data_IF_529714800756
#
_entry.id   IF_529714800756
#
_cell.length_a   1.000
_cell.length_b   1.000
_cell.length_c   1.000
_cell.angle_alpha   90.00
_cell.angle_beta   90.00
_cell.angle_gamma   90.00
#
_symmetry.space_group_name_H-M   'P 1'
#
loop_
_entity.id
_entity.type
_entity.pdbx_description
1 polymer ?
#
# COMPACT_ATOMS: atom_id res chain seq x y z
N UNK A 1 -27.06 2.72 -62.64
CA UNK A 1 -26.89 3.23 -61.53
C UNK A 1 -25.45 2.61 -60.80
N UNK A 2 -24.50 2.80 -61.25
CA UNK A 2 -22.90 2.65 -60.64
C UNK A 2 -22.51 3.12 -59.66
N UNK A 3 -21.95 2.92 -58.53
CA UNK A 3 -20.88 3.92 -58.03
C UNK A 3 -19.97 3.27 -57.33
N UNK A 4 -18.90 3.87 -58.12
CA UNK A 4 -17.36 3.57 -58.02
C UNK A 4 -17.26 3.95 -56.69
N UNK A 5 -16.17 3.17 -56.08
CA UNK A 5 -15.16 3.37 -55.04
C UNK A 5 -13.71 3.46 -55.57
N UNK A 6 -12.76 4.07 -55.07
CA UNK A 6 -11.71 4.89 -55.71
C UNK A 6 -10.58 3.68 -54.68
N UNK A 7 -10.41 2.69 -55.25
CA UNK A 7 -9.10 2.03 -54.58
C UNK A 7 -7.81 2.68 -53.70
N UNK A 8 -7.73 2.71 -52.82
CA UNK A 8 -6.71 2.93 -52.16
C UNK A 8 -5.40 2.31 -52.29
N UNK A 9 -4.32 3.02 -52.88
CA UNK A 9 -3.41 2.82 -53.58
C UNK A 9 -2.21 2.84 -52.15
N UNK A 10 -1.84 1.34 -51.59
CA UNK A 10 -0.95 1.47 -50.75
C UNK A 10 0.67 2.32 -51.12
N UNK A 11 0.47 3.30 -50.63
CA UNK A 11 1.98 3.83 -50.93
C UNK A 11 3.01 2.78 -49.95
N UNK A 12 3.74 2.37 -50.52
CA UNK A 12 5.13 1.94 -50.02
C UNK A 12 5.38 3.41 -49.80
N UNK A 13 5.71 3.43 -48.16
CA UNK A 13 6.93 4.31 -47.26
C UNK A 13 8.15 3.71 -47.75
N UNK A 14 8.88 3.78 -48.54
CA UNK A 14 10.05 3.15 -48.89
C UNK A 14 10.92 4.36 -48.14
N UNK A 15 10.94 3.63 -46.69
CA UNK A 15 12.43 4.32 -45.52
C UNK A 15 13.37 4.09 -46.16
N UNK A 16 13.75 5.59 -46.46
CA UNK A 16 14.85 6.04 -46.53
C UNK A 16 15.79 5.18 -45.50
N UNK A 17 17.13 5.06 -45.86
CA UNK A 17 18.00 4.67 -44.92
C UNK A 17 18.60 6.14 -44.66
N UNK A 18 18.30 6.68 -43.82
CA UNK A 18 19.00 7.58 -43.32
C UNK A 18 20.17 6.87 -42.39
N UNK A 19 21.20 7.06 -43.02
CA UNK A 19 22.64 6.44 -42.19
C UNK A 19 22.17 7.26 -40.93
N UNK A 20 21.74 6.08 -40.06
CA UNK A 20 22.11 7.25 -38.79
C UNK A 20 23.36 7.12 -38.36
N UNK A 21 23.44 8.44 -38.08
CA UNK A 21 24.89 8.49 -37.10
C UNK A 21 24.45 7.47 -36.37
N UNK A 22 25.71 7.21 -35.88
CA UNK A 22 25.83 6.18 -34.79
C UNK A 22 25.61 6.82 -33.47
N UNK A 23 24.31 6.54 -32.34
CA UNK A 23 24.16 7.01 -31.45
C UNK A 23 25.68 7.10 -30.76
N UNK A 24 26.79 7.79 -30.01
CA UNK A 24 27.44 7.80 -29.42
C UNK A 24 26.85 7.17 -28.21
N UNK A 25 27.42 5.61 -28.71
CA UNK A 25 27.18 4.83 -27.58
C UNK A 25 27.40 4.97 -25.48
N UNK A 26 26.59 5.46 -25.19
CA UNK A 26 25.91 6.01 -23.91
C UNK A 26 26.80 4.91 -22.93
N UNK A 27 27.79 5.05 -22.07
CA UNK A 27 28.18 4.06 -21.34
C UNK A 27 27.03 3.45 -20.23
N UNK A 28 27.04 2.27 -20.22
CA UNK A 28 26.07 1.46 -19.87
C UNK A 28 25.44 1.53 -18.47
N UNK A 29 26.12 2.30 -17.50
CA UNK A 29 25.77 2.97 -16.51
C UNK A 29 24.83 4.19 -16.67
N UNK A 30 24.76 5.09 -17.97
CA UNK A 30 23.82 6.02 -18.19
C UNK A 30 22.65 5.54 -18.76
N UNK A 31 22.71 4.23 -19.58
CA UNK A 31 21.61 3.53 -19.96
C UNK A 31 20.85 2.96 -19.06
N UNK A 32 21.68 1.90 -17.79
CA UNK A 32 20.92 1.82 -17.13
C UNK A 32 20.19 2.54 -15.99
N UNK A 33 20.50 3.85 -15.97
CA UNK A 33 19.85 4.81 -15.06
C UNK A 33 18.61 5.69 -15.51
N UNK A 34 18.84 5.68 -16.76
CA UNK A 34 17.76 6.16 -18.01
C UNK A 34 16.87 5.25 -18.28
N UNK A 35 16.30 3.88 -17.95
CA UNK A 35 15.80 3.17 -17.94
C UNK A 35 15.12 2.45 -16.83
N UNK A 36 15.95 2.93 -15.71
CA UNK A 36 15.38 3.30 -13.85
C UNK A 36 14.43 4.07 -13.74
N UNK A 37 14.89 5.17 -14.67
CA UNK A 37 13.94 6.11 -14.46
C UNK A 37 12.49 6.08 -14.69
N UNK A 38 11.94 5.32 -15.41
CA UNK A 38 11.21 4.76 -16.17
C UNK A 38 10.48 3.64 -15.20
N UNK A 39 10.95 3.07 -14.25
CA UNK A 39 10.35 2.01 -13.51
C UNK A 39 8.82 2.73 -13.07
N UNK A 40 7.57 1.58 -13.33
CA UNK A 40 6.79 1.98 -12.80
C UNK A 40 5.80 2.45 -14.06
N UNK A 41 6.68 2.69 -14.78
CA UNK A 41 5.88 2.82 -16.47
C UNK A 41 6.13 2.10 -17.83
N UNK A 42 5.14 0.81 -17.56
CA UNK A 42 5.10 -0.02 -18.74
C UNK A 42 5.25 0.06 -19.92
N UNK A 43 4.46 1.27 -20.72
CA UNK A 43 4.06 1.99 -21.83
C UNK A 43 5.33 2.48 -22.50
N UNK A 44 6.13 3.28 -21.29
CA UNK A 44 7.36 4.13 -21.71
C UNK A 44 8.77 3.04 -22.21
N UNK A 45 8.93 2.05 -20.84
CA UNK A 45 9.71 1.17 -21.06
C UNK A 45 9.40 0.30 -22.01
N UNK A 46 8.21 0.08 -22.81
CA UNK A 46 7.87 -0.50 -24.07
C UNK A 46 8.38 -0.02 -25.16
N UNK A 47 8.40 1.64 -25.24
CA UNK A 47 8.19 2.47 -26.10
C UNK A 47 10.32 2.30 -26.06
N UNK A 48 10.63 2.13 -25.25
CA UNK A 48 12.10 2.71 -25.48
C UNK A 48 12.63 1.35 -25.62
N UNK A 49 12.11 -0.40 -25.58
CA UNK A 49 12.62 -1.41 -25.71
C UNK A 49 12.81 -1.06 -27.61
N UNK A 50 12.07 -0.41 -27.99
CA UNK A 50 11.67 -0.13 -29.67
C UNK A 50 12.46 0.28 -30.13
N UNK A 51 13.34 2.06 -29.27
CA UNK A 51 14.00 2.32 -29.83
C UNK A 51 15.42 1.44 -29.62
N UNK A 52 16.33 0.63 -28.69
CA UNK A 52 17.46 0.54 -28.67
C UNK A 52 17.17 -0.97 -28.06
N UNK A 53 17.69 -2.43 -28.85
CA UNK A 53 17.42 -3.50 -28.53
C UNK A 53 18.23 -3.81 -27.54
N UNK A 54 19.49 -3.13 -27.12
CA UNK A 54 20.43 -3.77 -26.19
C UNK A 54 19.65 -3.41 -24.85
N UNK A 55 18.83 -2.28 -24.40
CA UNK A 55 18.34 -2.24 -23.30
C UNK A 55 17.13 -2.98 -23.21
N UNK A 56 16.21 -3.81 -24.02
CA UNK A 56 15.50 -5.24 -23.86
C UNK A 56 15.24 -5.74 -22.70
N UNK A 57 16.80 -6.43 -22.53
CA UNK A 57 17.08 -7.08 -21.37
C UNK A 57 16.89 -6.61 -20.28
N UNK A 58 17.34 -5.72 -20.12
CA UNK A 58 17.44 -4.37 -18.18
C UNK A 58 15.61 -3.74 -18.15
N UNK A 59 15.16 -3.46 -19.39
CA UNK A 59 13.89 -3.36 -19.34
C UNK A 59 12.86 -4.47 -19.36
N UNK A 60 12.93 -5.55 -19.71
CA UNK A 60 12.23 -6.96 -19.08
C UNK A 60 12.23 -6.96 -17.79
N UNK A 61 13.87 -7.31 -16.81
CA UNK A 61 13.29 -7.06 -15.79
C UNK A 61 12.60 -5.86 -14.72
N UNK A 62 12.95 -4.64 -15.19
CA UNK A 62 11.64 -3.77 -14.61
C UNK A 62 10.06 -3.90 -15.47
N UNK A 63 9.73 -4.41 -16.50
CA UNK A 63 8.50 -4.98 -16.99
C UNK A 63 7.82 -5.91 -16.22
N UNK A 64 9.13 -6.92 -16.00
CA UNK A 64 7.74 -8.28 -15.15
C UNK A 64 8.44 -8.18 -13.88
N UNK A 65 9.31 -7.19 -13.57
CA UNK A 65 9.46 -7.17 -11.71
C UNK A 65 7.86 -7.36 -10.83
N UNK A 66 7.36 -6.88 -11.41
CA UNK A 66 5.85 -6.30 -10.36
C UNK A 66 4.83 -6.51 -11.74
N UNK A 67 4.03 -7.90 -11.49
CA UNK A 67 3.22 -8.37 -12.39
C UNK A 67 1.64 -7.77 -12.17
N UNK A 68 0.79 -7.65 -12.51
CA UNK A 68 -0.91 -7.28 -12.12
C UNK A 68 -1.73 -8.32 -13.31
N UNK A 69 -2.10 -9.76 -12.92
CA UNK A 69 -2.82 -10.33 -13.57
C UNK A 69 -4.04 -10.47 -13.16
N UNK A 70 -5.08 -10.35 -13.72
CA UNK A 70 -6.60 -10.42 -13.62
C UNK A 70 -7.00 -11.45 -14.00
N UNK A 71 -7.89 -11.95 -13.67
CA UNK A 71 -8.41 -13.48 -13.86
C UNK A 71 -8.95 -13.51 -15.37
N UNK A 72 -9.23 -12.40 -16.31
CA UNK A 72 -9.19 -12.50 -17.82
C UNK A 72 -8.10 -12.65 -18.43
N UNK A 73 -6.88 -12.84 -18.29
CA UNK A 73 -5.19 -11.98 -18.75
C UNK A 73 -4.99 -13.56 -18.06
N UNK A 74 -5.44 -14.57 -17.37
CA UNK A 74 -4.64 -15.22 -16.14
C UNK A 74 -3.88 -16.37 -17.09
N UNK A 75 -4.68 -17.06 -18.01
CA UNK A 75 -4.50 -18.30 -19.17
C UNK A 75 -3.54 -17.56 -19.75
N UNK A 76 -3.59 -16.32 -20.39
CA UNK A 76 -2.19 -15.66 -21.74
C UNK A 76 -0.81 -15.30 -20.87
N UNK A 77 -1.31 -15.38 -19.40
CA UNK A 77 -0.09 -14.96 -19.00
C UNK A 77 0.94 -16.04 -18.75
N UNK A 78 0.32 -17.88 -18.21
CA UNK A 78 0.85 -18.47 -18.19
C UNK A 78 1.23 -18.94 -19.17
N UNK A 79 0.51 -19.02 -20.52
CA UNK A 79 0.64 -19.42 -21.65
C UNK A 79 2.52 -18.63 -22.24
N UNK A 80 2.43 -17.33 -21.80
CA UNK A 80 4.03 -16.55 -21.53
C UNK A 80 4.61 -17.13 -21.16
N UNK A 81 4.34 -17.50 -19.68
CA UNK A 81 5.34 -18.11 -18.69
C UNK A 81 5.86 -19.59 -19.79
N UNK A 82 4.97 -20.48 -19.55
CA UNK A 82 5.57 -21.48 -20.43
C UNK A 82 6.37 -21.62 -21.43
N UNK A 83 6.08 -20.41 -22.77
CA UNK A 83 6.94 -20.44 -23.79
C UNK A 83 8.17 -19.48 -23.63
N UNK A 84 8.55 -18.94 -21.86
CA UNK A 84 9.56 -18.06 -21.77
C UNK A 84 9.84 -18.05 -20.52
N UNK A 85 10.58 -19.72 -19.96
CA UNK A 85 10.72 -20.15 -18.89
C UNK A 85 11.63 -18.91 -18.17
N UNK A 86 12.48 -18.11 -18.55
CA UNK A 86 13.03 -16.88 -17.99
C UNK A 86 12.44 -15.98 -17.41
N UNK A 87 11.41 -15.65 -18.07
CA UNK A 87 10.17 -14.64 -17.09
C UNK A 87 9.56 -14.36 -15.76
N UNK A 88 9.90 -15.44 -15.49
CA UNK A 88 9.17 -16.39 -14.15
C UNK A 88 10.13 -15.77 -13.28
N UNK A 89 11.59 -15.77 -13.32
CA UNK A 89 12.48 -15.44 -12.48
C UNK A 89 12.34 -13.94 -12.09
N UNK A 90 12.09 -12.70 -13.21
CA UNK A 90 12.23 -11.87 -12.83
C UNK A 90 10.99 -11.60 -12.43
N UNK A 91 9.70 -12.33 -12.03
CA UNK A 91 8.62 -11.57 -10.82
C UNK A 91 8.92 -11.81 -9.25
N UNK A 92 8.89 -10.70 -9.17
CA UNK A 92 8.83 -10.45 -7.84
C UNK A 92 7.89 -10.26 -6.93
N UNK A 93 7.34 -9.31 -7.42
CA UNK A 93 5.71 -9.38 -7.02
C UNK A 93 4.64 -9.55 -7.89
N UNK A 94 3.48 -10.68 -7.72
CA UNK A 94 3.01 -10.97 -8.22
C UNK A 94 1.29 -10.94 -7.04
N UNK A 95 0.58 -9.61 -7.91
CA UNK A 95 -0.97 -9.43 -8.00
C UNK A 95 -2.15 -10.40 -8.69
N UNK A 96 -3.08 -10.98 -7.70
CA UNK A 96 -4.03 -11.14 -8.64
C UNK A 96 -5.16 -11.28 -8.46
N UNK A 97 -5.87 -10.55 -9.03
CA UNK A 97 -7.57 -10.10 -8.87
C UNK A 97 -8.29 -10.56 -9.61
N UNK A 98 -8.89 -11.41 -9.11
CA UNK A 98 -10.53 -11.79 -9.59
C UNK A 98 -11.44 -10.18 -9.73
N UNK A 99 -12.44 -10.20 -10.72
CA UNK A 99 -13.26 -9.05 -10.65
C UNK A 99 -14.36 -9.47 -9.86
N UNK A 100 -14.36 -7.99 -9.43
CA UNK A 100 -15.21 -7.56 -8.15
C UNK A 100 -16.97 -7.77 -8.62
N UNK A 101 -17.25 -9.01 -9.11
CA UNK A 101 -18.46 -9.55 -9.38
C UNK A 101 -18.91 -10.49 -8.64
N UNK A 102 -19.06 -10.33 -7.24
CA UNK A 102 -19.50 -12.04 -6.48
C UNK A 102 -20.42 -12.76 -6.87
N UNK A 103 -20.45 -12.43 -8.50
CA UNK A 103 -21.62 -13.22 -8.90
C UNK A 103 -21.26 -14.85 -8.97
N UNK A 104 -20.51 -15.61 -8.04
CA UNK A 104 -20.67 -16.58 -7.88
C UNK A 104 -21.13 -17.41 -8.29
N UNK A 105 -21.05 -18.40 -9.70
CA UNK A 105 -21.32 -19.80 -10.11
C UNK A 105 -20.57 -20.86 -8.79
N UNK A 106 -21.10 -21.38 -8.44
CA UNK A 106 -19.92 -22.55 -7.55
C UNK A 106 -19.17 -23.59 -8.47
N UNK A 107 -19.54 -23.33 -9.57
CA UNK A 107 -18.26 -24.14 -11.08
C UNK A 107 -17.34 -23.40 -11.09
N UNK A 108 -16.86 -22.21 -11.48
CA UNK A 108 -15.50 -21.63 -11.76
C UNK A 108 -14.98 -22.12 -10.55
N UNK A 109 -14.16 -23.77 -11.20
CA UNK A 109 -12.48 -24.26 -10.95
C UNK A 109 -11.41 -22.76 -10.96
N UNK A 110 -11.34 -22.94 -9.62
CA UNK A 110 -10.36 -21.87 -9.08
C UNK A 110 -9.05 -22.43 -10.17
N UNK A 111 -8.84 -21.02 -10.66
CA UNK A 111 -7.20 -21.25 -11.44
C UNK A 111 -6.14 -21.01 -11.07
N UNK A 112 -6.10 -21.19 -9.31
CA UNK A 112 -5.30 -21.49 -8.84
C UNK A 112 -4.94 -23.01 -8.60
N UNK A 113 -5.78 -23.45 -8.58
CA UNK A 113 -5.83 -25.31 -8.52
C UNK A 113 -5.02 -25.50 -9.81
N UNK A 114 -5.26 -25.24 -10.65
CA UNK A 114 -4.95 -26.08 -12.26
C UNK A 114 -3.58 -25.35 -12.15
N UNK A 115 -2.84 -24.98 -11.35
CA UNK A 115 -1.75 -23.51 -11.91
C UNK A 115 -0.62 -23.72 -10.87
N UNK A 116 -1.21 -24.22 -9.73
CA UNK A 116 0.03 -24.19 -8.41
C UNK A 116 1.03 -24.76 -8.41
N UNK A 117 1.63 -25.74 -9.33
CA UNK A 117 2.54 -26.74 -9.93
C UNK A 117 3.59 -25.42 -10.41
N UNK A 118 2.76 -24.82 -11.37
CA UNK A 118 3.23 -24.06 -13.19
C UNK A 118 4.42 -22.79 -12.26
N UNK A 119 3.48 -22.31 -11.79
CA UNK A 119 3.87 -21.08 -10.64
C UNK A 119 4.99 -21.34 -9.83
N UNK A 120 4.77 -22.59 -9.35
CA UNK A 120 6.21 -22.11 -7.90
C UNK A 120 7.68 -23.11 -8.74
N UNK A 121 7.32 -23.47 -9.80
CA UNK A 121 8.58 -23.93 -10.43
C UNK A 121 9.02 -22.60 -11.50
N UNK A 122 8.30 -21.84 -11.64
CA UNK A 122 9.13 -20.60 -12.76
C UNK A 122 9.44 -19.50 -12.08
N UNK A 123 8.59 -18.99 -10.78
CA UNK A 123 8.66 -18.03 -9.72
C UNK A 123 9.71 -18.31 -8.67
N UNK A 124 10.41 -18.63 -8.76
CA UNK A 124 11.66 -19.38 -7.40
C UNK A 124 11.96 -17.95 -6.74
N UNK A 125 12.33 -16.82 -7.38
CA UNK A 125 12.36 -15.05 -7.01
C UNK A 125 11.04 -14.21 -6.02
N UNK A 126 10.17 -15.21 -6.66
CA UNK A 126 8.37 -14.27 -5.86
C UNK A 126 8.59 -14.21 -4.52
N UNK A 127 8.69 -12.84 -3.53
CA UNK A 127 8.76 -12.82 -2.49
C UNK A 127 7.48 -11.82 -1.88
N UNK A 128 6.66 -11.31 -2.98
CA UNK A 128 5.25 -10.67 -2.54
C UNK A 128 4.00 -11.34 -3.37
N UNK A 129 3.28 -11.61 -2.73
CA UNK A 129 1.93 -12.68 -3.39
C UNK A 129 0.63 -11.91 -2.83
N UNK A 130 -0.31 -11.00 -3.80
CA UNK A 130 -1.34 -10.25 -3.31
C UNK A 130 -2.05 -11.11 -4.27
N UNK A 131 -3.15 -11.86 -2.98
CA UNK A 131 -4.77 -12.27 -4.04
C UNK A 131 -5.59 -11.65 -3.52
N UNK A 132 -6.50 -10.72 -4.54
CA UNK A 132 -8.02 -9.87 -4.02
C UNK A 132 -8.84 -10.87 -5.20
N UNK A 133 -10.10 -11.05 -4.32
CA UNK A 133 -11.58 -11.61 -4.27
C UNK A 133 -11.70 -12.88 -5.06
N UNK A 134 -10.70 -13.85 -4.24
CA UNK A 134 -11.02 -15.02 -4.42
C UNK A 134 -11.38 -15.82 -3.52
N UNK A 135 -11.80 -17.37 -4.17
CA UNK A 135 -13.13 -17.90 -3.63
C UNK A 135 -12.03 -19.72 -3.57
N UNK A 136 -11.48 -20.26 -1.91
CA UNK A 136 -10.86 -21.21 -1.99
C UNK A 136 -11.51 -21.69 -1.35
N UNK A 137 -12.19 -22.98 -2.48
CA UNK A 137 -12.85 -24.15 -2.10
C UNK A 137 -12.20 -25.65 -1.17
N UNK A 138 -12.85 -26.54 -1.26
CA UNK A 138 -11.95 -27.51 -0.27
C UNK A 138 -10.26 -28.26 -1.24
N UNK A 139 -11.00 -28.33 -2.26
CA UNK A 139 -10.14 -28.99 -3.19
C UNK A 139 -8.98 -28.18 -3.91
N UNK A 140 -9.46 -26.82 -3.50
CA UNK A 140 -8.34 -25.48 -3.87
C UNK A 140 -6.90 -25.41 -2.85
N UNK A 141 -7.29 -26.13 -1.92
CA UNK A 141 -6.01 -25.92 -0.74
C UNK A 141 -5.51 -27.02 -0.64
N UNK A 142 -5.32 -28.10 -1.62
CA UNK A 142 -4.37 -28.31 -1.67
C UNK A 142 -2.76 -27.92 -1.66
N UNK A 143 -1.98 -27.01 -1.01
CA UNK A 143 -1.21 -25.56 -1.50
C UNK A 143 0.26 -27.26 -2.37
N UNK A 144 0.23 -26.66 -3.57
CA UNK A 144 1.99 -26.86 -3.88
C UNK A 144 2.78 -26.43 -2.97
N UNK A 145 3.17 -27.36 -1.96
CA UNK A 145 4.25 -27.60 -1.24
C UNK A 145 5.14 -26.52 -2.43
N UNK A 146 5.95 -25.81 -1.92
CA UNK A 146 6.95 -24.82 -2.70
C UNK A 146 6.97 -23.60 -2.74
N UNK A 147 6.26 -22.75 -2.46
CA UNK A 147 6.14 -21.32 -2.34
C UNK A 147 7.16 -20.64 -1.02
N UNK A 148 8.43 -21.49 -1.04
CA UNK A 148 9.40 -21.04 -0.23
C UNK A 148 10.20 -19.79 0.19
N UNK A 149 9.78 -18.97 -0.75
CA UNK A 149 10.47 -17.74 -1.77
C UNK A 149 9.44 -16.47 -0.95
N UNK A 150 8.41 -17.00 -0.26
CA UNK A 150 7.16 -15.45 -0.59
C UNK A 150 7.27 -15.40 1.17
N UNK A 151 7.41 -14.24 1.27
CA UNK A 151 8.12 -13.70 2.37
C UNK A 151 6.59 -12.60 2.62
N UNK A 152 5.91 -11.95 2.00
CA UNK A 152 4.88 -10.92 2.23
C UNK A 152 3.77 -11.47 0.91
N UNK A 153 2.37 -11.55 1.92
CA UNK A 153 1.25 -12.32 1.37
C UNK A 153 0.80 -11.17 1.66
N UNK A 154 -0.68 -10.78 0.74
CA UNK A 154 -2.03 -10.25 1.23
C UNK A 154 -2.87 -10.71 0.23
N UNK A 155 -4.30 -10.79 1.54
CA UNK A 155 -5.27 -11.45 0.74
C UNK A 155 -6.23 -10.86 1.29
N UNK A 156 -6.61 -10.01 0.11
CA UNK A 156 -8.08 -9.03 0.41
C UNK A 156 -9.05 -9.87 0.12
N UNK A 157 -10.38 -9.91 0.39
CA UNK A 157 -12.09 -10.05 -0.15
C UNK A 157 -11.79 -11.65 -0.24
N UNK A 158 -11.35 -12.54 0.41
CA UNK A 158 -11.02 -13.72 -0.44
C UNK A 158 -11.71 -14.70 0.93
N UNK A 159 -12.54 -15.76 0.49
CA UNK A 159 -13.26 -16.41 1.28
C UNK A 159 -13.20 -17.80 1.27
N UNK A 160 -12.61 -18.58 2.13
CA UNK A 160 -11.81 -19.85 2.38
C UNK A 160 -13.22 -20.50 2.22
N UNK A 161 -13.48 -21.66 1.70
CA UNK A 161 -14.77 -22.94 2.18
C UNK A 161 -14.60 -23.54 3.59
N UNK A 162 -13.80 -23.58 4.30
CA UNK A 162 -13.13 -24.34 5.66
C UNK A 162 -12.17 -23.66 6.17
N UNK A 163 -11.56 -23.42 7.78
CA UNK A 163 -10.75 -23.26 8.10
C UNK A 163 -9.56 -24.06 7.96
N UNK A 164 -9.76 -25.37 7.62
CA UNK A 164 -8.81 -26.37 6.82
C UNK A 164 -7.83 -25.74 5.66
N UNK A 165 -8.81 -25.40 4.91
CA UNK A 165 -8.49 -24.81 3.79
C UNK A 165 -7.56 -23.52 3.43
N UNK A 166 -8.10 -22.65 4.43
CA UNK A 166 -7.22 -21.62 4.64
C UNK A 166 -5.16 -22.06 5.62
N UNK A 167 -5.74 -22.64 6.20
CA UNK A 167 -4.64 -23.66 6.97
C UNK A 167 -3.85 -23.70 6.11
N UNK A 168 -4.29 -24.59 5.22
CA UNK A 168 -3.52 -25.94 4.10
C UNK A 168 -2.49 -24.58 2.94
N UNK A 169 -3.81 -23.48 2.66
CA UNK A 169 -2.91 -22.54 2.18
C UNK A 169 -1.89 -21.81 2.77
N UNK A 170 -1.98 -21.06 4.05
CA UNK A 170 -1.22 -20.43 4.88
C UNK A 170 -0.04 -20.93 4.90
N UNK A 171 -0.10 -22.36 5.32
CA UNK A 171 1.32 -23.16 5.73
C UNK A 171 1.75 -23.92 4.75
N UNK A 172 1.49 -23.30 3.27
CA UNK A 172 2.43 -22.95 2.01
C UNK A 172 3.52 -22.32 2.23
N UNK A 173 3.62 -21.32 2.71
CA UNK A 173 4.55 -20.18 3.18
C UNK A 173 5.46 -20.17 4.44
N UNK A 174 6.02 -21.09 4.22
CA UNK A 174 7.15 -21.73 5.57
C UNK A 174 7.68 -20.06 6.16
N UNK A 175 8.28 -19.30 4.92
CA UNK A 175 9.47 -17.96 5.29
C UNK A 175 8.50 -16.74 5.50
N UNK A 176 6.66 -17.17 5.70
CA UNK A 176 6.00 -15.23 5.92
C UNK A 176 6.95 -14.55 7.05
N UNK A 177 7.06 -13.74 6.44
CA UNK A 177 7.38 -12.73 7.92
C UNK A 177 6.23 -11.36 7.55
N UNK A 178 5.61 -10.69 6.73
CA UNK A 178 4.51 -9.77 6.24
C UNK A 178 2.96 -10.77 5.80
N UNK A 179 2.08 -10.61 7.08
CA UNK A 179 0.82 -10.91 6.75
C UNK A 179 0.04 -9.58 6.55
N UNK A 180 -1.24 -9.34 5.66
CA UNK A 180 -2.17 -8.20 5.58
C UNK A 180 -3.35 -8.89 4.89
N UNK A 181 -4.32 -9.24 5.90
CA UNK A 181 -5.52 -9.90 5.63
C UNK A 181 -6.54 -8.92 5.71
N UNK A 182 -7.24 -8.52 4.56
CA UNK A 182 -8.43 -7.74 4.76
C UNK A 182 -10.09 -8.28 4.42
N UNK A 183 -10.95 -8.24 4.84
CA UNK A 183 -12.10 -9.22 4.65
C UNK A 183 -11.97 -10.29 3.97
N UNK A 184 -11.79 -11.47 5.18
CA UNK A 184 -11.53 -12.91 4.49
C UNK A 184 -12.92 -13.16 6.10
N UNK A 185 -13.55 -14.27 5.64
CA UNK A 185 -14.88 -15.14 6.20
C UNK A 185 -14.34 -16.61 7.00
N UNK A 186 -13.40 -16.43 8.01
CA UNK A 186 -12.67 -18.08 8.13
C UNK A 186 -12.27 -17.51 9.70
N UNK A 187 -12.12 -18.89 10.01
CA UNK A 187 -11.42 -19.40 11.34
C UNK A 187 -9.36 -19.45 11.21
N UNK A 188 -8.79 -18.74 12.13
CA UNK A 188 -6.83 -18.95 11.61
C UNK A 188 -6.84 -19.99 12.42
N UNK A 189 -6.34 -21.03 11.89
CA UNK A 189 -4.86 -21.81 13.18
C UNK A 189 -3.74 -21.55 12.19
N UNK A 190 -2.76 -21.81 13.25
CA UNK A 190 -0.97 -21.01 13.18
C UNK A 190 -0.16 -22.14 12.82
N UNK A 191 0.89 -21.90 11.47
CA UNK A 191 2.12 -22.42 11.40
C UNK A 191 2.85 -21.41 12.82
N UNK A 192 3.94 -22.21 12.91
CA UNK A 192 5.05 -21.50 13.81
C UNK A 192 5.56 -20.44 12.68
N UNK A 193 5.27 -19.22 12.86
CA UNK A 193 5.72 -17.89 11.88
C UNK A 193 6.30 -17.15 12.68
N UNK A 194 7.14 -16.84 12.38
CA UNK A 194 8.03 -15.35 12.50
C UNK A 194 7.45 -13.60 12.07
N UNK A 195 6.32 -13.53 12.43
CA UNK A 195 5.77 -12.41 11.62
C UNK A 195 6.34 -11.50 11.65
N UNK A 196 7.24 -10.74 11.36
CA UNK A 196 7.59 -9.42 11.73
C UNK A 196 6.67 -8.15 11.59
N UNK A 197 5.39 -8.38 10.07
CA UNK A 197 4.22 -7.42 10.24
C UNK A 197 3.07 -8.28 9.91
N UNK A 198 2.13 -7.95 10.72
CA UNK A 198 1.09 -8.24 10.99
C UNK A 198 -0.45 -6.89 10.77
N UNK A 199 -1.26 -7.07 9.81
CA UNK A 199 -2.06 -6.24 9.57
C UNK A 199 -3.55 -6.98 9.04
N UNK A 200 -4.68 -6.65 9.83
CA UNK A 200 -5.65 -6.91 9.65
C UNK A 200 -6.87 -5.57 9.52
N UNK A 201 -8.30 -6.40 8.50
CA UNK A 201 -8.90 -5.22 7.87
C UNK A 201 -9.89 -5.44 8.75
N UNK A 202 -11.10 -5.47 7.93
CA UNK A 202 -12.79 -5.41 8.84
C UNK A 202 -12.20 -7.25 8.13
N UNK A 203 -12.78 -7.96 9.70
CA UNK A 203 -12.47 -9.07 10.28
C UNK A 203 -13.45 -9.53 11.61
N UNK A 204 -14.23 -10.49 10.86
CA UNK A 204 -14.95 -11.50 11.97
C UNK A 204 -14.38 -11.68 13.21
N UNK A 205 -14.47 -10.78 13.61
CA UNK A 205 -13.05 -10.18 15.08
C UNK A 205 -12.96 -11.58 15.94
N UNK A 206 -14.02 -12.45 16.46
CA UNK A 206 -14.03 -13.18 17.64
C UNK A 206 -13.23 -14.64 17.33
N UNK A 207 -12.86 -14.31 15.86
CA UNK A 207 -12.31 -15.39 14.97
C UNK A 207 -10.84 -15.94 15.50
N UNK A 208 -9.79 -14.33 15.08
CA UNK A 208 -8.39 -14.56 14.78
C UNK A 208 -7.66 -13.91 15.91
N UNK A 209 -8.51 -12.84 17.06
CA UNK A 209 -7.75 -12.82 18.06
C UNK A 209 -7.83 -13.62 19.01
N UNK A 210 -8.96 -14.41 18.91
CA UNK A 210 -9.30 -15.74 20.45
C UNK A 210 -8.19 -16.88 19.96
N UNK A 211 -7.89 -16.56 18.49
CA UNK A 211 -6.99 -17.83 17.65
C UNK A 211 -5.58 -17.02 18.35
N UNK A 212 -4.95 -15.89 17.97
CA UNK A 212 -3.74 -15.86 18.51
C UNK A 212 -3.19 -15.72 19.71
N UNK A 213 -4.47 -15.38 20.52
CA UNK A 213 -4.29 -15.69 22.32
C UNK A 213 -4.22 -16.96 22.42
N UNK A 214 -4.88 -17.66 22.02
CA UNK A 214 -5.20 -19.14 22.47
C UNK A 214 -3.35 -20.23 21.98
N UNK A 215 -2.95 -19.34 21.22
CA UNK A 215 -1.52 -19.98 20.56
C UNK A 215 -0.39 -19.80 21.77
N UNK A 216 0.22 -21.15 21.73
CA UNK A 216 1.44 -21.49 22.84
C UNK A 216 2.61 -20.94 22.87
N UNK A 217 2.65 -20.80 21.42
CA UNK A 217 4.07 -20.25 20.78
C UNK A 217 4.54 -18.73 21.29
N UNK A 218 5.94 -18.33 21.11
CA UNK A 218 6.04 -17.23 21.47
C UNK A 218 6.03 -16.59 20.18
N UNK A 219 5.15 -15.47 20.09
CA UNK A 219 4.72 -15.00 18.74
C UNK A 219 5.37 -13.27 19.05
N UNK A 220 6.38 -13.01 18.20
CA UNK A 220 6.92 -11.74 18.43
C UNK A 220 6.38 -11.00 16.69
N UNK A 221 5.80 -9.43 16.66
CA UNK A 221 5.54 -8.89 15.78
C UNK A 221 6.09 -7.47 15.93
N UNK A 222 6.68 -6.97 15.24
CA UNK A 222 7.26 -5.50 15.05
C UNK A 222 6.02 -4.31 14.81
N UNK A 223 5.43 -4.87 13.25
CA UNK A 223 4.20 -4.13 13.10
C UNK A 223 3.03 -4.55 13.49
N UNK A 224 2.12 -4.20 14.00
CA UNK A 224 0.52 -4.63 13.89
C UNK A 224 0.04 -3.69 13.40
N UNK A 225 -1.06 -3.69 12.69
CA UNK A 225 -2.23 -2.77 12.13
C UNK A 225 -3.48 -3.16 12.14
N UNK A 226 -4.31 -2.88 12.64
CA UNK A 226 -5.90 -3.10 12.50
C UNK A 226 -6.75 -1.89 12.23
N UNK A 227 -7.91 -1.75 10.71
CA UNK A 227 -8.63 -1.58 10.32
C UNK A 227 -10.00 -1.56 10.80
N UNK A 228 -10.61 -2.09 11.79
CA UNK A 228 -11.47 -2.72 12.53
C UNK A 228 -11.94 -2.81 13.65
N UNK A 229 -12.01 -2.44 14.50
CA UNK A 229 -12.37 -3.41 15.75
C UNK A 229 -13.91 -3.18 16.38
N UNK A 230 -14.22 -4.36 16.65
CA UNK A 230 -15.90 -5.15 16.68
C UNK A 230 -16.22 -4.75 18.05
N UNK A 231 -17.69 -5.30 18.08
CA UNK A 231 -18.20 -4.96 19.13
C UNK A 231 -17.32 -5.46 20.83
N UNK A 232 -16.44 -6.38 20.57
CA UNK A 232 -15.89 -7.29 21.91
C UNK A 232 -14.32 -7.17 21.66
N UNK A 233 -13.78 -6.25 22.62
CA UNK A 233 -12.43 -5.68 22.23
C UNK A 233 -11.29 -6.76 22.96
N UNK A 234 -12.17 -7.33 23.75
CA UNK A 234 -11.49 -8.76 24.67
C UNK A 234 -10.22 -9.31 24.05
N UNK A 235 -10.60 -9.78 22.74
CA UNK A 235 -10.13 -10.59 22.33
C UNK A 235 -8.65 -9.89 21.74
N UNK A 236 -8.87 -8.64 21.00
CA UNK A 236 -7.71 -7.69 21.69
C UNK A 236 -7.09 -7.55 21.82
N UNK A 237 -7.01 -7.46 23.27
CA UNK A 237 -6.89 -7.16 24.28
C UNK A 237 -5.47 -8.32 24.82
N UNK A 238 -6.40 -8.97 24.71
CA UNK A 238 -5.55 -10.71 24.76
C UNK A 238 -4.52 -10.73 24.28
N UNK A 239 -4.61 -10.09 22.47
CA UNK A 239 -3.51 -10.43 21.58
C UNK A 239 -2.79 -9.17 21.88
N UNK A 240 -2.97 -7.99 22.45
CA UNK A 240 -1.94 -7.08 22.05
C UNK A 240 -1.60 -7.48 23.91
N UNK A 241 -1.76 -8.05 24.55
CA UNK A 241 -1.01 -8.40 25.76
C UNK A 241 0.11 -9.44 25.49
N UNK A 242 -0.38 -10.32 24.51
CA UNK A 242 0.66 -11.12 24.28
C UNK A 242 1.77 -10.93 22.78
N UNK A 243 1.52 -9.96 22.30
CA UNK A 243 2.70 -9.49 21.18
C UNK A 243 2.85 -7.98 21.99
N UNK A 244 2.69 -7.28 23.01
CA UNK A 244 2.94 -6.04 23.26
C UNK A 244 4.22 -5.94 23.35
N UNK A 245 4.91 -6.58 24.22
CA UNK A 245 6.57 -6.24 24.51
C UNK A 245 6.96 -6.46 23.20
N UNK A 246 6.85 -7.10 22.12
CA UNK A 246 8.04 -7.04 21.36
C UNK A 246 7.10 -6.08 20.18
N UNK A 247 6.24 -5.19 20.61
CA UNK A 247 5.30 -4.42 19.16
C UNK A 247 6.42 -2.92 19.20
N UNK A 248 6.88 -2.34 18.26
CA UNK A 248 7.62 -1.88 17.96
C UNK A 248 6.70 -0.27 17.13
N UNK A 249 5.39 -0.76 16.28
CA UNK A 249 4.57 0.07 15.62
C UNK A 249 3.27 -0.04 16.11
N UNK A 250 2.23 0.20 16.06
CA UNK A 250 0.86 -0.03 15.98
C UNK A 250 0.06 0.98 15.58
N UNK A 251 -0.78 0.33 14.43
CA UNK A 251 -2.00 0.76 13.80
C UNK A 251 -3.42 1.04 14.48
N UNK A 252 -4.03 1.59 14.96
CA UNK A 252 -5.46 1.56 15.34
C UNK A 252 -6.23 2.35 14.50
N UNK A 253 -7.29 1.45 14.42
CA UNK A 253 -8.74 2.01 13.75
C UNK A 253 -9.07 3.25 14.31
N UNK A 254 -10.03 3.76 13.09
CA UNK A 254 -10.91 4.62 14.17
C UNK A 254 -12.08 4.19 14.65
N UNK A 255 -12.07 4.56 15.47
CA UNK A 255 -13.20 4.07 16.77
C UNK A 255 -14.63 4.07 16.37
N UNK A 256 -14.76 3.84 15.34
CA UNK A 256 -16.07 4.50 14.62
C UNK A 256 -17.58 3.63 14.83
N UNK A 257 -17.09 2.43 15.03
CA UNK A 257 -18.18 1.46 15.19
C UNK A 257 -18.07 0.85 16.34
N UNK A 258 -17.09 1.26 17.14
CA UNK A 258 -17.08 0.71 18.39
C UNK A 258 -17.07 2.18 19.64
N UNK A 259 -18.21 1.78 19.97
CA UNK A 259 -18.94 3.12 21.94
C UNK A 259 -17.48 2.58 22.82
N UNK A 260 -16.15 3.32 22.31
CA UNK A 260 -15.17 3.03 23.05
C UNK A 260 -15.32 2.93 25.05
N UNK A 261 -16.05 4.10 25.63
CA UNK A 261 -16.33 3.92 26.65
C UNK A 261 -16.52 2.72 27.08
N UNK A 262 -17.41 1.66 26.17
CA UNK A 262 -17.71 0.30 27.25
C UNK A 262 -16.69 -0.42 27.04
N UNK A 263 -15.72 -0.70 26.50
CA UNK A 263 -14.45 -2.12 26.35
C UNK A 263 -13.65 -1.13 26.17
N UNK A 264 -12.64 -1.52 27.80
CA UNK A 264 -11.41 -0.97 27.83
C UNK A 264 -10.39 -1.62 27.16
N UNK A 265 -10.29 -0.82 25.94
CA UNK A 265 -8.93 -1.66 25.08
C UNK A 265 -7.32 -1.03 26.06
N UNK A 266 -6.65 -2.11 25.88
CA UNK A 266 -5.19 -1.44 26.80
C UNK A 266 -3.98 -1.82 25.77
N UNK A 267 -3.21 -0.70 26.25
CA UNK A 267 -2.16 -0.21 25.09
C UNK A 267 -0.77 -0.83 26.14
N UNK A 268 -1.19 -0.98 27.54
CA UNK A 268 0.06 -0.78 28.90
C UNK A 268 1.35 -1.67 28.31
N UNK A 269 0.74 -2.93 27.40
CA UNK A 269 1.78 -3.98 27.44
C UNK A 269 2.75 -3.71 26.69
N UNK A 270 2.78 -2.48 25.88
CA UNK A 270 3.31 -2.29 24.98
C UNK A 270 4.37 -1.44 24.89
N UNK A 271 5.72 -1.99 25.74
CA UNK A 271 6.68 -1.53 26.64
C UNK A 271 7.86 -1.02 25.61
N UNK A 272 7.57 -1.15 24.26
CA UNK A 272 8.43 -1.22 23.35
C UNK A 272 8.49 -0.24 22.07
N UNK A 273 7.04 0.06 22.24
CA UNK A 273 6.49 0.88 21.47
C UNK A 273 7.12 2.27 20.92
N UNK A 274 7.03 2.46 19.76
CA UNK A 274 8.31 3.85 18.58
C UNK A 274 7.51 4.10 18.13
N UNK A 275 5.97 4.03 17.69
CA UNK A 275 5.58 4.57 16.97
C UNK A 275 3.72 4.05 16.99
N UNK A 276 2.83 5.35 17.40
CA UNK A 276 1.45 4.61 17.67
C UNK A 276 1.21 5.72 16.39
N UNK A 277 -0.15 4.98 15.58
CA UNK A 277 -0.91 5.45 14.27
C UNK A 277 -2.68 5.49 14.82
N UNK A 278 -3.32 6.29 14.60
CA UNK A 278 -4.16 6.48 14.97
C UNK A 278 -4.90 6.32 13.35
N UNK A 279 -5.50 5.78 12.89
CA UNK A 279 -5.73 5.67 11.56
C UNK A 279 -7.03 5.75 11.23
N UNK A 280 -7.81 6.63 10.61
CA UNK A 280 -9.43 7.26 10.84
C UNK A 280 -10.06 7.61 9.63
N UNK A 281 -11.67 7.04 9.91
CA UNK A 281 -12.49 6.70 8.60
C UNK A 281 -13.58 7.08 8.97
N UNK A 282 -14.37 8.04 9.64
CA UNK A 282 -15.04 8.20 10.37
C UNK A 282 -15.52 9.26 11.25
N UNK A 283 -16.55 9.97 11.69
CA UNK A 283 -16.94 11.42 13.16
C UNK A 283 -16.15 10.58 14.19
N UNK A 284 -15.73 11.60 15.27
CA UNK A 284 -15.22 11.24 16.05
C UNK A 284 -16.25 11.18 17.39
N UNK A 285 -16.79 10.69 17.98
CA UNK A 285 -17.66 10.78 18.97
C UNK A 285 -16.62 10.08 20.28
N UNK A 286 -15.74 10.44 19.68
CA UNK A 286 -14.29 9.23 20.73
C UNK A 286 -13.20 9.72 21.54
N UNK A 287 -13.44 10.91 20.54
CA UNK A 287 -11.87 11.80 21.10
C UNK A 287 -11.36 11.46 22.76
N UNK A 288 -11.81 10.96 23.34
CA UNK A 288 -12.04 10.63 25.02
C UNK A 288 -11.31 9.04 25.06
N UNK A 289 -11.34 8.15 23.76
CA UNK A 289 -10.60 7.24 23.83
C UNK A 289 -9.48 7.23 23.74
N UNK A 290 -9.27 7.96 22.55
CA UNK A 290 -7.66 8.28 22.03
C UNK A 290 -6.91 8.83 23.29
N UNK A 291 -7.41 10.08 23.40
CA UNK A 291 -6.96 10.27 25.19
C UNK A 291 -6.91 9.24 26.54
N UNK A 292 -7.83 8.42 26.45
CA UNK A 292 -7.59 6.99 27.42
C UNK A 292 -6.85 5.92 27.09
N UNK A 293 -6.36 6.06 25.68
CA UNK A 293 -5.14 5.33 25.32
C UNK A 293 -3.90 5.42 25.45
N UNK A 294 -3.74 7.20 24.96
CA UNK A 294 -2.95 7.64 25.13
C UNK A 294 -1.84 7.70 26.24
N UNK A 295 -3.33 7.91 27.15
CA UNK A 295 -2.74 8.02 28.73
C UNK A 295 -2.34 6.53 29.70
N UNK A 296 -2.38 5.59 28.91
CA UNK A 296 -1.92 4.24 28.79
C UNK A 296 -0.44 3.75 28.63
N UNK A 297 -0.06 4.56 28.14
CA UNK A 297 1.55 4.20 27.40
C UNK A 297 2.25 4.24 28.01
N UNK A 298 2.99 2.99 28.58
CA UNK A 298 4.12 3.05 29.22
C UNK A 298 5.42 3.34 28.57
N UNK A 299 5.37 3.06 27.35
CA UNK A 299 7.06 2.77 26.32
C UNK A 299 7.83 4.09 26.70
N UNK A 300 8.99 4.12 26.66
CA UNK A 300 9.72 5.28 26.97
C UNK A 300 10.19 5.39 25.60
N UNK A 301 10.18 4.75 24.85
CA UNK A 301 10.90 4.83 23.55
C UNK A 301 9.77 5.08 22.27
N UNK A 302 8.28 6.09 22.94
CA UNK A 302 7.74 6.38 21.82
C UNK A 302 8.10 7.85 20.78
N UNK A 303 8.54 7.63 19.99
CA UNK A 303 9.24 8.68 19.54
C UNK A 303 7.90 9.27 18.40
N UNK A 304 7.01 8.50 17.78
CA UNK A 304 6.10 9.26 16.85
C UNK A 304 4.89 8.91 16.99
N UNK A 305 4.06 9.41 17.06
CA UNK A 305 2.30 9.73 17.07
C UNK A 305 1.88 10.50 16.00
N UNK A 306 1.04 9.25 15.19
CA UNK A 306 0.42 9.98 13.83
C UNK A 306 -1.04 9.69 13.80
N UNK A 307 -1.55 11.13 13.68
CA UNK A 307 -2.95 11.01 13.10
C UNK A 307 -3.53 11.30 11.65
N UNK A 308 -4.62 10.51 11.70
CA UNK A 308 -4.94 10.36 10.39
C UNK A 308 -6.52 11.01 10.21
N UNK A 309 -6.45 12.29 9.69
CA UNK A 309 -7.82 13.13 9.74
C UNK A 309 -8.39 13.54 8.35
N UNK A 310 -9.88 12.77 8.49
CA UNK A 310 -10.97 13.03 7.08
C UNK A 310 -11.29 14.04 7.60
N UNK A 311 -10.86 15.60 6.80
CA UNK A 311 -11.31 16.53 7.22
C UNK A 311 -12.88 17.03 6.97
N UNK A 312 -13.91 15.97 5.98
CA UNK A 312 -15.35 16.15 5.78
C UNK A 312 -16.24 15.75 7.20
N UNK A 313 -15.59 14.92 8.01
CA UNK A 313 -16.31 14.00 9.18
C UNK A 313 -15.84 14.86 10.37
N UNK A 314 -16.28 16.09 10.10
CA UNK A 314 -15.97 17.15 11.39
C UNK A 314 -14.68 16.53 12.51
N UNK A 315 -14.12 16.20 12.09
CA UNK A 315 -12.68 15.74 12.96
C UNK A 315 -11.89 16.93 13.65
N UNK A 316 -12.17 17.72 13.14
CA UNK A 316 -11.34 19.14 14.07
C UNK A 316 -12.28 19.49 15.30
N UNK A 317 -13.58 18.75 15.27
CA UNK A 317 -14.21 19.37 16.67
C UNK A 317 -13.85 17.95 17.84
N UNK A 318 -12.74 17.05 17.54
CA UNK A 318 -12.11 16.46 18.73
C UNK A 318 -11.52 17.89 19.94
N UNK A 319 -11.18 17.08 20.88
CA UNK A 319 -10.73 18.05 22.89
C UNK A 319 -9.61 17.97 21.77
N UNK A 320 -8.77 18.53 21.24
CA UNK A 320 -7.55 18.38 20.75
C UNK A 320 -6.15 19.26 22.04
N UNK A 321 -6.86 19.86 22.88
CA UNK A 321 -6.10 20.31 24.18
C UNK A 321 -5.96 19.48 24.69
N UNK A 322 -7.21 18.59 25.16
CA UNK A 322 -6.73 17.50 26.15
C UNK A 322 -5.68 16.22 25.46
N UNK A 323 -5.44 16.14 24.00
CA UNK A 323 -4.70 15.49 23.30
C UNK A 323 -3.20 16.19 23.53
N UNK A 324 -3.14 17.59 23.79
CA UNK A 324 -1.92 18.59 23.87
C UNK A 324 -1.43 18.59 25.29
N UNK A 325 -1.99 18.03 26.09
CA UNK A 325 -2.08 18.15 27.65
C UNK A 325 -1.26 16.77 27.93
N UNK A 326 -2.53 15.68 27.10
CA UNK A 326 -1.91 13.98 27.60
C UNK A 326 0.02 14.16 27.06
N UNK A 327 0.45 14.34 25.65
CA UNK A 327 1.22 14.61 24.68
C UNK A 327 2.37 15.10 24.92
N UNK A 328 2.43 16.18 26.03
CA UNK A 328 2.97 16.97 26.93
C UNK A 328 3.48 16.94 28.11
N UNK A 329 2.59 15.50 28.83
CA UNK A 329 3.72 14.97 30.14
C UNK A 329 4.42 13.94 29.98
N UNK A 330 5.58 13.73 31.31
CA UNK A 330 6.68 13.17 31.07
C UNK A 330 6.65 12.11 30.41
N UNK A 331 5.69 11.18 30.19
CA UNK A 331 5.67 9.71 29.93
C UNK A 331 5.63 9.96 27.98
N UNK A 332 5.71 11.44 27.41
CA UNK A 332 6.06 11.56 26.22
C UNK A 332 6.98 12.49 25.98
N UNK A 333 8.15 12.26 27.28
CA UNK A 333 9.56 13.10 27.04
C UNK A 333 10.34 12.69 25.81
N UNK A 334 10.27 11.50 25.16
CA UNK A 334 11.17 11.63 24.00
C UNK A 334 10.67 11.51 22.66
N UNK A 335 9.55 11.67 22.56
CA UNK A 335 8.57 11.78 21.53
C UNK A 335 8.93 13.29 20.67
N UNK A 336 9.31 13.24 19.43
CA UNK A 336 9.81 13.88 18.29
C UNK A 336 9.02 14.47 17.95
N UNK A 337 8.46 13.70 17.17
CA UNK A 337 7.27 14.57 16.63
C UNK A 337 5.63 13.49 16.74
N UNK A 338 4.48 14.73 16.20
CA UNK A 338 2.71 14.62 16.00
C UNK A 338 2.76 14.33 14.46
N UNK A 339 2.35 13.64 14.02
CA UNK A 339 2.26 13.84 12.59
C UNK A 339 0.77 13.84 12.09
N UNK A 340 0.59 14.55 11.66
CA UNK A 340 -1.55 14.86 11.39
C UNK A 340 -1.12 14.44 9.48
N UNK A 341 -2.00 13.21 8.94
CA UNK A 341 -1.94 13.37 7.78
C UNK A 341 -3.23 13.90 7.47
N UNK A 342 -3.43 14.92 7.32
CA UNK A 342 -5.13 14.96 6.44
C UNK A 342 -5.38 14.74 5.06
N UNK A 343 -6.72 14.14 5.06
CA UNK A 343 -6.89 14.03 3.68
C UNK A 343 -8.48 14.61 3.63
N UNK A 344 -9.11 14.51 2.10
CA UNK A 344 -10.58 15.08 2.29
C UNK A 344 -10.28 15.85 0.66
N UNK A 345 -11.45 15.69 -0.41
CA UNK A 345 -12.05 16.43 -1.61
C UNK A 345 -12.23 17.64 -1.40
N UNK A 346 -12.64 18.64 -1.68
CA UNK A 346 -13.12 20.16 -1.77
C UNK A 346 -13.88 20.43 -0.49
N UNK A 347 -13.09 21.15 0.54
CA UNK A 347 -12.93 21.79 1.67
C UNK A 347 -14.33 22.52 2.05
N UNK A 348 -15.52 21.77 1.75
CA UNK A 348 -17.09 22.56 1.96
C UNK A 348 -17.30 21.98 3.35
N UNK A 349 -16.96 21.76 4.20
CA UNK A 349 -17.23 21.48 5.70
C UNK A 349 -16.95 21.85 6.44
N UNK A 350 -18.01 22.29 7.04
CA UNK A 350 -17.71 22.86 8.42
C UNK A 350 -16.78 24.57 8.64
N UNK A 351 -16.94 24.87 7.47
CA UNK A 351 -16.61 26.25 6.87
C UNK A 351 -14.88 26.66 6.94
N UNK A 352 -14.45 25.22 6.68
CA UNK A 352 -12.97 25.25 6.68
C UNK A 352 -12.70 25.48 5.16
N UNK A 353 -12.14 26.25 4.41
CA UNK A 353 -12.42 26.35 3.41
C UNK A 353 -11.13 25.86 2.62
N UNK A 354 -10.01 25.35 3.10
CA UNK A 354 -8.20 25.18 2.91
C UNK A 354 -7.50 24.10 3.25
N UNK A 355 -6.84 23.19 3.47
CA UNK A 355 -5.86 22.30 3.77
C UNK A 355 -4.92 23.42 5.03
N UNK A 356 -4.83 24.78 4.37
CA UNK A 356 -3.90 25.53 5.71
C UNK A 356 -5.03 26.41 6.74
N UNK A 357 -6.15 26.36 6.42
CA UNK A 357 -7.01 26.53 7.77
C UNK A 357 -7.42 25.99 8.34
N UNK A 358 -7.36 24.75 7.84
CA UNK A 358 -7.19 23.50 8.97
C UNK A 358 -6.00 23.23 9.30
N UNK A 359 -4.97 23.22 9.55
CA UNK A 359 -3.79 23.51 9.77
C UNK A 359 -3.59 24.57 10.61
N UNK A 360 -3.95 25.76 10.41
CA UNK A 360 -4.05 26.76 11.82
C UNK A 360 -4.96 26.38 12.52
N UNK A 361 -6.03 26.05 12.46
CA UNK A 361 -7.12 25.62 13.38
C UNK A 361 -6.41 24.53 14.62
N UNK A 362 -5.93 23.97 14.27
CA UNK A 362 -5.19 22.56 14.45
C UNK A 362 -3.55 23.12 15.32
N UNK A 363 -2.77 24.16 14.87
CA UNK A 363 -2.00 24.88 15.68
C UNK A 363 -2.37 25.75 16.60
N UNK A 364 -3.46 26.72 16.07
CA UNK A 364 -4.51 27.34 17.47
C UNK A 364 -4.46 26.32 18.83
N UNK A 365 -4.90 25.03 18.50
CA UNK A 365 -5.47 23.95 19.32
C UNK A 365 -4.64 23.33 20.05
N UNK A 366 -3.40 23.35 19.65
CA UNK A 366 -2.24 22.38 19.92
C UNK A 366 -0.50 22.48 20.49
N UNK A 367 -1.12 24.20 21.33
CA UNK A 367 -0.19 25.10 21.31
C UNK A 367 1.26 24.72 22.46
N UNK A 368 1.02 23.79 23.20
CA UNK A 368 2.48 23.11 23.90
C UNK A 368 2.82 22.11 23.13
N UNK A 369 2.25 21.54 22.35
CA UNK A 369 2.82 20.71 21.21
C UNK A 369 3.50 21.97 19.70
N UNK A 370 3.15 22.72 19.46
CA UNK A 370 3.94 23.43 18.97
C UNK A 370 4.86 24.46 19.02
N UNK A 371 4.87 24.78 20.33
CA UNK A 371 5.65 25.53 21.47
C UNK A 371 7.14 24.52 21.32
N UNK A 372 6.92 22.85 21.67
CA UNK A 372 7.79 22.06 21.78
C UNK A 372 8.75 21.97 20.15
N UNK A 373 8.06 22.19 19.23
CA UNK A 373 8.13 22.10 17.68
C UNK A 373 7.81 20.58 16.98
N UNK A 374 6.87 20.25 17.95
CA UNK A 374 6.35 18.54 17.23
C UNK A 374 5.74 18.42 16.37
N UNK A 375 4.79 19.42 16.12
CA UNK A 375 4.01 19.37 14.96
C UNK A 375 4.21 19.33 13.84
N UNK A 376 3.53 18.38 12.82
CA UNK A 376 4.05 18.10 11.58
C UNK A 376 2.64 17.92 10.43
N UNK A 377 2.44 18.22 9.65
CA UNK A 377 1.24 18.72 8.95
C UNK A 377 1.53 17.75 7.27
N UNK A 378 0.95 17.00 6.98
CA UNK A 378 1.02 16.28 5.38
C UNK A 378 -0.31 16.64 4.61
N UNK A 379 -0.37 17.09 3.44
CA UNK A 379 -1.61 16.87 2.79
C UNK A 379 -1.34 15.81 2.12
N UNK A 380 -2.33 14.89 2.50
CA UNK A 380 -2.47 13.27 1.96
C UNK A 380 -3.21 13.69 0.09
N UNK A 381 -2.72 13.24 -0.57
CA UNK A 381 -3.77 12.96 -1.58
C UNK A 381 -4.52 11.96 -1.52
N UNK A 382 -5.65 11.99 -1.66
CA UNK A 382 -6.62 10.33 -1.66
C UNK A 382 -5.80 9.33 -2.29
N UNK A 383 -5.42 9.81 -3.40
CA UNK A 383 -4.83 8.55 -4.58
C UNK A 383 -3.75 7.82 -4.28
N UNK A 384 -3.22 8.00 -2.88
CA UNK A 384 -1.70 6.77 -2.44
C UNK A 384 -2.35 6.10 -1.57
N UNK A 385 -3.59 5.73 -0.76
CA UNK A 385 -4.64 5.14 -0.50
C UNK A 385 -5.35 3.72 -0.96
N UNK A 386 -6.22 4.54 -1.98
CA UNK A 386 -6.95 3.71 -2.74
C UNK A 386 -6.11 2.95 -3.58
N UNK A 387 -5.21 3.10 -3.75
CA UNK A 387 -4.13 2.68 -5.38
C UNK A 387 -2.80 1.68 -4.34
N UNK A 388 -3.21 1.45 -3.20
CA UNK A 388 -2.66 0.34 -3.04
C UNK A 388 -3.09 -1.38 -3.97
N UNK A 389 -3.75 -0.81 -4.45
CA UNK A 389 -4.54 -1.12 -5.97
C UNK A 389 -3.39 -0.46 -7.27
N UNK A 390 -2.90 -0.52 -8.18
CA UNK A 390 -1.96 -0.01 -9.39
C UNK A 390 -3.29 0.37 -10.19
N UNK A 391 -3.68 1.98 -10.39
CA UNK A 391 -4.25 2.40 -11.22
C UNK A 391 -4.14 1.85 -12.49
N UNK A 392 -5.17 1.61 -12.90
CA UNK A 392 -5.40 0.84 -14.20
C UNK A 392 -6.64 2.05 -15.03
N UNK A 393 -6.01 2.75 -15.61
CA UNK A 393 -6.94 3.96 -16.65
C UNK A 393 -7.71 5.17 -15.91
N UNK A 394 -6.83 5.92 -15.41
CA UNK A 394 -7.08 7.20 -15.11
C UNK A 394 -6.22 7.70 -16.25
N UNK A 395 -6.71 8.70 -16.81
CA UNK A 395 -5.62 9.25 -17.18
C UNK A 395 -4.95 10.24 -16.16
N UNK A 396 -3.46 9.87 -16.17
CA UNK A 396 -2.48 10.71 -15.76
C UNK A 396 -2.17 11.64 -15.19
N UNK A 397 -2.62 12.54 -14.47
CA UNK A 397 -1.96 13.67 -14.36
C UNK A 397 -0.85 13.71 -13.48
N UNK A 398 0.46 14.04 -14.11
CA UNK A 398 1.58 13.53 -13.28
C UNK A 398 1.95 14.39 -11.83
N UNK A 399 1.69 12.97 -10.45
CA UNK A 399 2.13 14.03 -9.42
C UNK A 399 4.16 14.38 -9.32
N UNK A 400 4.79 14.21 -10.35
CA UNK A 400 5.94 14.96 -10.19
C UNK A 400 6.21 16.30 -11.05
N UNK A 401 4.57 16.53 -11.82
CA UNK A 401 5.01 18.22 -11.56
C UNK A 401 4.66 18.89 -10.83
N UNK A 402 5.29 19.07 -9.31
CA UNK A 402 5.21 20.04 -8.86
C UNK A 402 6.94 20.01 -8.05
N UNK A 403 7.97 19.11 -8.63
CA UNK A 403 9.36 19.23 -8.46
C UNK A 403 9.47 19.31 -9.67
N UNK A 404 9.46 19.28 -11.08
CA UNK A 404 9.42 20.01 -12.30
C UNK A 404 9.05 21.64 -12.38
N UNK A 405 7.63 21.32 -11.30
CA UNK A 405 7.21 23.35 -11.14
C UNK A 405 8.27 23.58 -10.82
N UNK A 406 8.74 23.31 -9.58
CA UNK A 406 9.20 23.78 -8.35
C UNK A 406 10.99 24.25 -8.98
N UNK A 407 11.73 23.26 -9.70
CA UNK A 407 13.15 23.53 -10.34
C UNK A 407 12.80 24.31 -11.49
N UNK A 408 11.41 24.32 -12.08
CA UNK A 408 11.57 25.33 -13.46
C UNK A 408 11.01 26.61 -12.58
N UNK A 409 10.40 26.95 -11.73
CA UNK A 409 10.61 28.50 -10.90
C UNK A 409 11.82 28.68 -10.05
N UNK A 410 12.38 27.71 -9.67
CA UNK A 410 13.09 28.27 -9.46
C UNK A 410 14.57 28.56 -10.23
N UNK A 411 14.79 27.98 -11.63
CA UNK A 411 15.41 28.35 -12.51
C UNK A 411 14.79 29.98 -13.36
N UNK A 412 13.79 29.74 -13.17
CA UNK A 412 13.18 31.08 -13.50
C UNK A 412 13.66 32.56 -12.86
N UNK A 413 13.84 31.98 -11.95
CA UNK A 413 14.06 33.15 -10.56
C UNK A 413 15.48 33.48 -11.22
N UNK A 414 16.48 32.84 -11.21
CA UNK A 414 18.15 32.73 -11.26
C UNK A 414 18.85 32.76 -12.82
N UNK A 415 17.94 33.20 -13.88
CA UNK A 415 18.21 33.26 -14.98
C UNK A 415 18.10 35.05 -14.74
N UNK A 416 19.54 35.40 -15.21
CA UNK A 416 19.75 36.31 -15.42
C UNK A 416 19.04 37.02 -16.62
N UNK A 417 17.91 38.52 -16.94
CA UNK A 417 17.14 39.09 -18.41
C UNK A 417 18.43 38.56 -19.42
N UNK A 418 17.90 38.34 -19.96
CA UNK A 418 18.77 38.31 -21.18
C UNK A 418 18.05 39.65 -22.31
N UNK A 419 19.07 40.66 -21.55
CA UNK A 419 19.42 42.22 -23.03
C UNK A 419 19.26 41.54 -24.54
N UNK A 420 18.51 41.31 -24.71
CA UNK A 420 18.36 41.33 -26.59
C UNK A 420 19.22 43.13 -26.71
N UNK A 421 20.35 43.27 -26.41
CA UNK A 421 21.12 44.35 -27.06
C UNK A 421 20.48 44.52 -28.89
N UNK A 422 19.80 45.30 -29.02
CA UNK A 422 19.75 45.91 -30.56
C UNK A 422 20.92 46.58 -31.08
N UNK A 423 21.31 46.27 -32.04
CA UNK A 423 22.28 47.06 -32.83
C UNK A 423 23.70 46.66 -33.03
N UNK A 424 24.12 46.84 -34.23
CA UNK A 424 25.17 47.03 -34.92
C UNK A 424 25.57 45.69 -35.16
N UNK A 425 25.95 45.19 -36.95
CA UNK A 425 26.69 46.17 -38.41
C UNK A 425 25.24 45.65 -40.01
N UNK A 426 25.24 46.92 -40.52
CA UNK A 426 26.18 46.96 -41.29
C UNK A 426 26.13 46.36 -42.64
#
# INVERSE_FOLDING_TARGET
>A
MSTLFPSLRRQRVTMVHAREAPFAQLPMELEFLIIDHFEGDAIQLRDLCLVNRAWASHAQYLLFRNVYVRYRNFRSFLAVLETRNDLGRYIITLNIVEGSRWVQTEHQSSVLDAISPILVDKMCNLRTLDLSYKYFGRETAQPAAGWSSISRLQVRFCRFATSNSMLSFFAAFPRLESLDVFHCETRFPVPAWHLKYLAFGEFPQNTLTDWLAADPGEFTVDYFRILSLGPDASSFNALLKKVGSGLRHLELPSMYRVRLPEVPLSIRDCTVLTKLSFSERGTLDSGRGIISLLSQISSPNLTTVSFEIYLKTGHLDMPWEEVDDVLTTDAFENLERVIFNMWGGPFECQGISSFEEAVLLMEDRLVLLDARGLLRFNAAEETRRLTAVPPSQSRHVPARNWIYRKIAAWMARRAPPFCCADNICA
#
